data_IF_614905312949
#
_entry.id   IF_614905312949
#
_cell.length_a   1.000
_cell.length_b   1.000
_cell.length_c   1.000
_cell.angle_alpha   90.00
_cell.angle_beta   90.00
_cell.angle_gamma   90.00
#
_symmetry.space_group_name_H-M   'P 1'
#
loop_
_entity.id
_entity.type
_entity.pdbx_description
1 polymer ?
#
# COMPACT_ATOMS: atom_id res chain seq x y z
N UNK A 1 -25.23 -7.76 -25.14
CA UNK A 1 -23.96 -7.53 -24.04
C UNK A 1 -24.63 -6.92 -22.65
N UNK A 2 -24.59 -6.86 -21.95
CA UNK A 2 -24.72 -6.39 -20.34
C UNK A 2 -23.79 -6.02 -20.22
N UNK A 3 -24.24 -4.31 -19.62
CA UNK A 3 -23.01 -3.54 -19.28
C UNK A 3 -22.89 -2.96 -18.13
N UNK A 4 -22.48 -2.77 -16.78
CA UNK A 4 -22.58 -2.11 -15.72
C UNK A 4 -21.59 -1.57 -15.19
N UNK A 5 -21.87 -0.16 -14.74
CA UNK A 5 -21.03 0.68 -14.61
C UNK A 5 -21.60 1.07 -13.18
N UNK A 6 -20.13 1.17 -12.25
CA UNK A 6 -19.93 1.31 -11.29
C UNK A 6 -18.75 2.81 -10.64
N UNK A 7 -18.87 3.23 -10.00
CA UNK A 7 -17.95 4.21 -9.17
C UNK A 7 -16.81 3.24 -8.93
N UNK A 8 -15.14 4.15 -9.45
CA UNK A 8 -14.26 3.56 -9.56
C UNK A 8 -13.83 2.72 -8.24
N UNK A 9 -13.58 1.35 -7.70
CA UNK A 9 -13.60 0.64 -6.47
C UNK A 9 -12.38 0.89 -6.24
N UNK A 10 -12.17 0.38 -4.33
CA UNK A 10 -10.86 0.81 -4.05
C UNK A 10 -10.51 -1.04 -3.50
N UNK A 11 -9.32 -1.26 -3.65
CA UNK A 11 -9.08 -2.61 -2.93
C UNK A 11 -8.24 -2.54 -1.39
N UNK A 12 -9.47 -2.73 -0.52
CA UNK A 12 -8.98 -3.15 0.65
C UNK A 12 -7.96 -3.73 1.32
N UNK A 13 -7.59 -4.98 0.39
CA UNK A 13 -6.79 -6.25 1.09
C UNK A 13 -5.99 -5.94 -0.45
N UNK A 14 -4.51 -5.95 -0.10
CA UNK A 14 -3.60 -6.11 -1.56
C UNK A 14 -2.11 -6.65 -0.83
N UNK A 15 -1.59 -7.63 -1.97
CA UNK A 15 0.34 -7.36 -1.54
C UNK A 15 0.62 -7.27 -2.79
N UNK A 16 1.89 -5.85 -2.80
CA UNK A 16 2.23 -5.73 -4.46
C UNK A 16 3.67 -6.34 -4.26
N UNK A 17 4.11 -6.95 -3.40
CA UNK A 17 5.64 -7.71 -2.93
C UNK A 17 6.30 -6.51 -3.32
N UNK A 18 7.83 -6.53 -3.90
CA UNK A 18 8.80 -5.60 -3.75
C UNK A 18 9.61 -6.11 -5.13
N UNK A 19 10.82 -5.26 -5.55
CA UNK A 19 11.92 -5.18 -6.46
C UNK A 19 10.97 -5.90 -8.01
N UNK A 20 11.26 -6.47 -8.60
CA UNK A 20 11.06 -6.73 -9.87
C UNK A 20 9.48 -7.16 -10.03
N UNK A 21 8.94 -7.70 -9.15
CA UNK A 21 7.28 -7.82 -8.74
C UNK A 21 6.34 -6.80 -8.86
N UNK A 22 7.49 -5.48 -8.43
CA UNK A 22 6.13 -4.42 -7.92
C UNK A 22 5.93 -3.22 -8.96
N UNK A 23 6.95 -3.17 -10.26
CA UNK A 23 6.22 -3.32 -11.28
C UNK A 23 5.05 -3.45 -11.99
N UNK A 24 5.02 -4.56 -11.84
CA UNK A 24 3.66 -5.53 -12.52
C UNK A 24 2.32 -5.38 -11.80
N UNK A 25 2.76 -5.45 -10.22
CA UNK A 25 1.63 -5.81 -9.86
C UNK A 25 0.90 -4.08 -9.01
N UNK A 26 1.49 -3.33 -9.00
CA UNK A 26 1.25 -2.02 -8.63
C UNK A 26 0.36 -1.46 -9.54
N UNK A 27 1.12 -1.45 -11.12
CA UNK A 27 -0.14 -1.47 -12.66
C UNK A 27 -1.03 -2.19 -12.54
N UNK A 28 -1.20 -3.19 -12.27
CA UNK A 28 -2.15 -4.06 -12.29
C UNK A 28 -3.29 -3.40 -11.18
N UNK A 29 -3.32 -3.10 -10.02
CA UNK A 29 -4.18 -2.81 -9.06
C UNK A 29 -4.61 -1.18 -9.57
N UNK A 30 -3.50 -0.39 -10.06
CA UNK A 30 -3.91 0.86 -10.29
C UNK A 30 -4.84 0.98 -11.93
N UNK A 31 -4.88 0.50 -12.80
CA UNK A 31 -5.54 0.25 -13.89
C UNK A 31 -7.20 -0.07 -13.72
N UNK A 32 -7.43 -0.45 -12.12
CA UNK A 32 -8.92 -0.31 -12.08
C UNK A 32 -9.03 -0.17 -10.77
N UNK A 33 -8.21 -0.37 -9.70
CA UNK A 33 -8.52 1.15 -8.15
C UNK A 33 -8.34 2.07 -7.98
N UNK A 34 -8.91 2.71 -6.99
CA UNK A 34 -8.73 3.76 -7.42
C UNK A 34 -7.48 4.21 -6.15
N UNK A 35 -7.98 3.23 -4.61
CA UNK A 35 -6.80 3.25 -3.68
C UNK A 35 -6.63 1.66 -3.36
N UNK A 36 -6.02 1.34 -2.94
CA UNK A 36 -5.30 -0.12 -2.15
C UNK A 36 -5.11 -0.24 -0.66
N UNK A 37 -5.37 -1.06 0.14
CA UNK A 37 -4.71 -1.70 1.27
C UNK A 37 -3.34 -2.25 1.19
N UNK A 38 -2.16 -1.49 1.34
CA UNK A 38 -0.80 -2.45 1.19
C UNK A 38 -0.57 -3.57 2.22
N UNK A 39 -0.45 -4.70 2.29
CA UNK A 39 -0.26 -5.63 3.15
C UNK A 39 1.53 -5.49 3.38
N UNK A 40 1.46 -5.19 5.09
CA UNK A 40 3.01 -5.35 5.14
C UNK A 40 3.94 -6.25 5.27
N UNK A 41 3.39 -7.54 4.65
CA UNK A 41 4.15 -8.81 4.98
C UNK A 41 5.09 -9.00 3.89
N UNK A 42 5.99 -8.33 3.50
CA UNK A 42 7.65 -7.98 3.09
C UNK A 42 8.58 -8.88 3.72
N UNK A 43 9.46 -9.61 2.96
CA UNK A 43 10.70 -10.05 3.66
C UNK A 43 12.43 -8.96 3.35
N UNK A 44 12.37 -8.29 4.49
CA UNK A 44 11.66 -8.14 5.68
C UNK A 44 10.74 -7.58 6.04
N UNK A 45 9.62 -7.89 6.67
CA UNK A 45 8.44 -7.06 7.39
C UNK A 45 8.71 -5.49 7.11
N UNK A 46 7.32 -4.81 6.85
CA UNK A 46 7.20 -3.10 6.90
C UNK A 46 6.77 -2.97 8.72
N UNK A 47 7.68 -2.70 9.55
CA UNK A 47 7.10 -2.61 11.05
C UNK A 47 7.41 -1.02 11.22
N UNK A 48 7.50 -0.24 11.14
CA UNK A 48 7.58 1.30 11.43
C UNK A 48 7.15 2.41 10.54
N UNK A 49 6.69 3.83 10.67
CA UNK A 49 6.20 4.63 9.21
C UNK A 49 7.46 4.98 8.98
N UNK A 50 8.93 4.47 8.90
CA UNK A 50 9.73 4.78 7.94
C UNK A 50 10.08 3.67 7.26
N UNK A 51 9.72 2.73 7.60
CA UNK A 51 9.77 1.48 6.65
C UNK A 51 8.71 1.51 5.63
N UNK A 52 7.34 2.10 6.25
CA UNK A 52 6.51 2.02 4.99
C UNK A 52 6.32 3.35 4.76
N UNK A 53 6.85 4.65 4.32
CA UNK A 53 7.63 5.50 3.99
C UNK A 53 8.50 4.97 2.37
N UNK A 54 9.41 4.53 3.13
CA UNK A 54 10.64 3.62 1.96
C UNK A 54 9.57 2.91 0.94
N UNK A 55 8.73 1.94 1.37
CA UNK A 55 7.62 1.06 0.48
C UNK A 55 6.92 1.95 -0.42
N UNK A 56 5.83 2.87 0.57
CA UNK A 56 5.46 3.40 -0.41
C UNK A 56 6.28 4.67 -1.57
N UNK A 57 7.31 5.06 -1.02
CA UNK A 57 8.05 5.63 -2.55
C UNK A 57 8.83 4.98 -3.26
N UNK A 58 8.90 3.51 -3.30
CA UNK A 58 9.15 2.49 -4.17
C UNK A 58 8.02 1.81 -5.10
N UNK A 59 6.88 2.32 -4.33
CA UNK A 59 5.66 2.03 -5.05
C UNK A 59 5.01 3.21 -6.11
N UNK A 60 5.26 3.75 -5.37
CA UNK A 60 5.20 5.23 -6.46
C UNK A 60 6.14 5.57 -7.36
N UNK A 61 7.06 4.84 -7.51
CA UNK A 61 8.37 4.77 -8.65
C UNK A 61 8.48 4.07 -9.68
N UNK A 62 7.69 2.84 -8.93
CA UNK A 62 6.86 1.56 -9.93
C UNK A 62 5.73 1.97 -11.17
N UNK A 63 4.83 2.92 -10.37
CA UNK A 63 3.66 3.52 -10.95
C UNK A 63 3.73 4.14 -12.14
N UNK A 64 3.25 3.63 -13.51
CA UNK A 64 3.35 4.05 -14.60
C UNK A 64 2.32 4.11 -15.12
N UNK A 65 1.02 5.65 -15.61
CA UNK A 65 0.40 6.42 -16.27
C UNK A 65 -0.90 6.25 -15.45
N UNK A 66 -0.78 5.93 -14.35
CA UNK A 66 -1.64 5.68 -12.93
C UNK A 66 -1.61 7.70 -12.11
N UNK A 67 -1.21 8.26 -11.98
CA UNK A 67 -0.98 9.58 -11.30
C UNK A 67 -2.24 9.43 -9.90
N UNK A 68 -3.02 8.99 -10.09
CA UNK A 68 -4.42 9.44 -9.09
C UNK A 68 -4.37 8.07 -8.11
N UNK A 69 -3.92 6.99 -8.54
CA UNK A 69 -3.99 6.03 -7.78
C UNK A 69 -2.94 5.55 -6.22
N UNK A 70 -3.41 5.65 -5.12
CA UNK A 70 -3.58 6.17 -3.85
C UNK A 70 -2.95 4.54 -3.29
N UNK A 71 -1.59 4.46 -2.87
CA UNK A 71 -1.53 3.30 -1.99
C UNK A 71 -1.87 3.47 -0.72
N UNK A 72 -2.34 2.79 0.30
CA UNK A 72 -2.71 2.98 1.94
C UNK A 72 -1.87 2.20 2.44
N UNK A 73 -0.54 2.54 3.48
CA UNK A 73 0.36 1.56 3.68
C UNK A 73 -0.57 1.13 5.38
N UNK A 74 0.14 -0.26 5.38
CA UNK A 74 0.25 -0.96 6.26
C UNK A 74 1.07 -1.29 7.24
N UNK A 75 1.38 -1.09 8.72
CA UNK A 75 2.64 -1.91 9.62
C UNK A 75 2.81 -3.43 9.83
N UNK A 76 3.33 -4.11 10.07
CA UNK A 76 3.23 -5.14 10.37
C UNK A 76 3.47 -5.26 12.22
N UNK A 77 2.16 -6.05 12.65
CA UNK A 77 2.24 -5.80 14.22
C UNK A 77 3.57 -7.07 14.45
N UNK A 78 4.05 -6.77 15.24
CA UNK A 78 5.12 -7.74 15.82
C UNK A 78 5.18 -8.06 17.33
N UNK A 79 5.96 -8.85 18.27
CA UNK A 79 6.41 -8.43 19.40
C UNK A 79 6.83 -7.61 20.02
N UNK A 80 7.54 -7.00 18.80
CA UNK A 80 8.30 -5.79 19.42
C UNK A 80 7.96 -4.18 18.92
N UNK A 81 6.13 -4.59 18.13
CA UNK A 81 5.47 -3.19 18.11
C UNK A 81 5.09 -2.51 19.75
N UNK A 82 5.46 -1.27 19.37
CA UNK A 82 4.97 0.08 20.65
C UNK A 82 4.37 0.29 20.63
N UNK A 83 3.39 1.00 21.65
CA UNK A 83 2.46 2.12 21.42
C UNK A 83 3.02 3.49 20.58
N UNK A 84 4.34 3.68 21.00
CA UNK A 84 5.01 5.09 19.92
C UNK A 84 4.75 4.58 18.74
N UNK A 85 4.80 3.48 18.17
CA UNK A 85 4.68 3.25 17.12
C UNK A 85 3.45 3.44 16.53
N UNK A 86 2.51 2.95 16.73
CA UNK A 86 1.16 2.93 16.67
C UNK A 86 0.52 4.79 16.70
N UNK A 87 1.51 5.46 17.75
CA UNK A 87 0.86 7.01 17.59
C UNK A 87 1.60 7.61 16.83
N UNK A 88 3.15 7.08 16.07
CA UNK A 88 3.81 7.41 15.20
C UNK A 88 2.81 7.08 13.73
N UNK A 89 2.29 5.89 13.84
CA UNK A 89 1.65 5.73 12.21
C UNK A 89 -0.03 6.01 11.95
N UNK A 90 -0.85 6.40 13.49
CA UNK A 90 -1.83 7.59 13.09
C UNK A 90 -1.16 9.20 13.30
N UNK A 91 -0.24 9.14 13.02
CA UNK A 91 0.28 10.71 12.98
C UNK A 91 0.52 10.91 11.67
N UNK A 92 0.54 9.67 11.06
CA UNK A 92 1.08 9.85 9.24
C UNK A 92 0.07 9.79 8.02
N UNK A 93 0.68 10.39 7.15
CA UNK A 93 -0.46 10.46 6.30
C UNK A 93 -0.53 9.52 5.65
N UNK A 94 0.54 8.46 5.34
CA UNK A 94 0.70 7.04 4.45
C UNK A 94 -0.18 6.04 5.33
N UNK A 95 0.01 5.96 6.55
CA UNK A 95 -0.43 4.70 7.22
C UNK A 95 -1.68 4.69 7.96
N UNK A 96 -2.54 3.74 7.33
CA UNK A 96 -3.80 3.79 7.93
C UNK A 96 -4.13 2.51 8.82
N UNK A 97 -3.05 1.64 8.90
CA UNK A 97 -3.23 0.07 10.00
C UNK A 97 -1.90 -0.25 10.34
N UNK A 98 -2.37 -0.98 11.15
CA UNK A 98 -1.53 -2.35 11.61
C UNK A 98 -1.89 -3.78 11.50
#
# INVERSE_FOLDING_TARGET
MYRITITKPDDWHIHLRDGDMLDRTVNDVAAWANRAVVMPNLTPPVKNVSDATAYHSRIMAALAGFPQFEPLMTLYLTDSTTPDDIEAAAQSNLVCGV
#
